data_IF_999011214841
#
_entry.id   IF_999011214841
#
_cell.length_a   1.000
_cell.length_b   1.000
_cell.length_c   1.000
_cell.angle_alpha   90.00
_cell.angle_beta   90.00
_cell.angle_gamma   90.00
#
_symmetry.space_group_name_H-M   'P 1'
#
loop_
_entity.id
_entity.type
_entity.pdbx_description
1 polymer ?
#
# COMPACT_ATOMS: atom_id res chain seq x y z
N UNK A 1 -16.09 -7.03 16.67
CA UNK A 1 -15.33 -6.57 16.17
C UNK A 1 -15.49 -5.30 15.89
N UNK A 2 -15.02 -4.03 16.52
CA UNK A 2 -15.12 -2.51 16.72
C UNK A 2 -13.93 -1.94 16.10
N UNK A 3 -14.45 -0.56 14.93
CA UNK A 3 -13.52 0.06 14.22
C UNK A 3 -12.45 0.13 14.96
N UNK A 4 -12.38 0.57 16.20
CA UNK A 4 -11.25 0.56 17.70
C UNK A 4 -10.11 -0.58 17.56
N UNK A 5 -10.60 -1.37 17.56
CA UNK A 5 -9.81 -2.83 17.69
C UNK A 5 -9.32 -3.28 15.98
N UNK A 6 -9.63 -2.68 15.20
CA UNK A 6 -9.05 -2.51 13.86
C UNK A 6 -7.86 -1.47 13.62
N UNK A 7 -7.97 -0.43 14.44
CA UNK A 7 -6.45 0.59 14.39
C UNK A 7 -5.20 0.54 15.64
N UNK A 8 -4.99 -0.72 15.76
CA UNK A 8 -3.76 -0.85 16.46
C UNK A 8 -2.92 -0.41 15.40
N UNK A 9 -2.12 0.15 16.24
CA UNK A 9 -1.34 1.21 14.76
C UNK A 9 0.20 0.18 14.26
N UNK A 10 0.27 0.02 13.13
CA UNK A 10 1.42 -0.26 12.85
C UNK A 10 2.72 0.59 13.14
N UNK A 11 3.74 -0.24 13.75
CA UNK A 11 4.60 1.18 14.65
C UNK A 11 5.61 1.77 13.41
N UNK A 12 5.48 1.80 12.00
CA UNK A 12 6.01 2.21 10.88
C UNK A 12 5.58 2.90 9.91
N UNK A 13 5.91 4.58 9.60
CA UNK A 13 5.33 5.08 8.84
C UNK A 13 5.10 4.54 6.97
N UNK A 14 6.46 3.54 6.82
CA UNK A 14 5.81 3.09 5.54
C UNK A 14 6.29 1.87 5.66
N UNK A 15 5.80 1.01 4.00
CA UNK A 15 5.93 -0.31 4.34
C UNK A 15 6.58 -0.38 2.74
N UNK A 16 7.90 -0.67 2.40
CA UNK A 16 8.84 -0.71 1.83
C UNK A 16 9.33 -1.76 1.60
N UNK A 17 9.37 -2.71 2.47
CA UNK A 17 9.47 -4.45 1.93
C UNK A 17 9.22 -5.11 3.43
N UNK A 18 9.64 -6.01 2.88
CA UNK A 18 9.71 -7.38 4.60
C UNK A 18 10.89 -7.44 5.13
N UNK A 19 12.07 -7.20 4.64
CA UNK A 19 13.46 -7.39 5.10
C UNK A 19 13.67 -5.99 5.87
N UNK A 20 14.40 -6.28 7.08
CA UNK A 20 14.18 -5.27 8.35
C UNK A 20 12.90 -5.16 9.37
N UNK A 21 11.63 -5.91 8.74
CA UNK A 21 10.56 -5.97 10.19
C UNK A 21 10.64 -6.88 10.52
N UNK A 22 10.44 -6.48 11.99
CA UNK A 22 10.46 -7.63 13.25
C UNK A 22 9.20 -8.44 13.06
N UNK A 23 9.50 -9.86 13.34
CA UNK A 23 8.52 -10.92 13.73
C UNK A 23 6.96 -10.52 14.12
N UNK A 24 6.98 -9.54 14.77
CA UNK A 24 5.82 -8.59 15.47
C UNK A 24 5.11 -7.99 14.84
N UNK A 25 5.83 -6.80 13.85
CA UNK A 25 4.99 -6.35 12.78
C UNK A 25 4.74 -6.76 11.87
N UNK A 26 5.24 -8.00 11.61
CA UNK A 26 4.58 -9.03 9.97
C UNK A 26 3.35 -9.91 10.70
N UNK A 27 3.79 -9.91 12.11
CA UNK A 27 2.28 -10.78 12.76
C UNK A 27 1.01 -9.71 12.89
N UNK A 28 1.58 -8.67 13.09
CA UNK A 28 0.41 -7.47 13.42
C UNK A 28 -0.71 -7.37 11.69
N UNK A 29 0.76 -7.60 11.18
CA UNK A 29 0.05 -7.38 9.54
C UNK A 29 -1.10 -8.34 8.89
N UNK A 30 -0.25 -9.80 9.06
CA UNK A 30 -1.28 -10.94 9.24
C UNK A 30 -2.39 -10.93 9.64
N UNK A 31 -2.37 -10.67 10.96
CA UNK A 31 -3.52 -10.63 11.84
C UNK A 31 -4.57 -9.79 11.59
N UNK A 32 -4.07 -8.00 10.84
CA UNK A 32 -5.10 -7.06 10.85
C UNK A 32 -5.82 -7.60 9.67
N UNK A 33 -4.74 -8.66 8.59
CA UNK A 33 -5.16 -8.62 7.21
C UNK A 33 -6.32 -9.51 7.09
N UNK A 34 -6.20 -10.76 7.97
CA UNK A 34 -7.76 -11.63 8.13
C UNK A 34 -8.54 -11.31 8.99
N UNK A 35 -8.58 -10.07 9.62
CA UNK A 35 -9.71 -9.74 10.63
C UNK A 35 -10.34 -8.56 10.02
N UNK A 36 -9.37 -7.78 8.59
CA UNK A 36 -10.77 -7.13 7.73
C UNK A 36 -11.15 -8.23 7.07
N UNK A 37 -10.23 -9.07 6.04
CA UNK A 37 -10.83 -9.97 5.39
C UNK A 37 -12.57 -10.55 5.76
N UNK A 38 -12.16 -11.35 6.98
CA UNK A 38 -13.47 -11.39 8.06
C UNK A 38 -14.59 -10.81 7.83
N UNK A 39 -14.05 -9.26 8.19
CA UNK A 39 -15.25 -8.10 8.73
C UNK A 39 -15.78 -7.82 7.22
N UNK A 40 -15.24 -7.37 6.09
CA UNK A 40 -15.70 -7.54 4.66
C UNK A 40 -16.37 -8.70 3.99
N UNK A 41 -15.92 -9.55 4.57
CA UNK A 41 -16.68 -10.87 4.00
C UNK A 41 -18.55 -11.27 4.57
N UNK A 42 -18.41 -10.94 6.02
CA UNK A 42 -20.14 -10.80 6.72
C UNK A 42 -20.28 -9.76 6.59
N UNK A 43 -20.06 -8.45 5.64
CA UNK A 43 -20.77 -7.52 5.23
C UNK A 43 -21.17 -7.51 4.17
N UNK A 44 -22.37 -7.61 3.88
CA UNK A 44 -22.81 -7.55 2.24
C UNK A 44 -22.36 -6.84 1.66
N UNK A 45 -22.63 -5.45 2.61
CA UNK A 45 -21.69 -4.05 2.06
C UNK A 45 -20.65 -3.50 2.45
N UNK A 46 -19.80 -3.97 2.79
CA UNK A 46 -18.76 -3.65 4.46
C UNK A 46 -17.53 -2.51 3.66
N UNK A 47 -18.43 -1.73 3.44
CA UNK A 47 -17.41 0.06 3.64
C UNK A 47 -16.96 0.26 5.55
N UNK A 48 -16.03 1.14 4.90
CA UNK A 48 -15.69 0.86 6.91
C UNK A 48 -15.11 2.70 6.23
N UNK A 49 -15.08 3.43 7.40
CA UNK A 49 -15.10 5.01 7.12
C UNK A 49 -13.43 5.16 8.07
N UNK A 50 -12.35 4.28 8.00
CA UNK A 50 -11.32 4.40 8.88
C UNK A 50 -10.62 5.47 7.87
N UNK A 51 -10.52 5.45 6.62
CA UNK A 51 -10.02 6.55 5.93
C UNK A 51 -10.42 7.41 5.02
N UNK A 52 -11.77 7.78 6.08
CA UNK A 52 -12.75 9.28 5.76
C UNK A 52 -11.46 10.02 6.04
N UNK A 53 -12.10 10.90 4.88
CA UNK A 53 -11.36 12.52 4.08
C UNK A 53 -9.82 12.05 4.31
N UNK A 54 -9.22 10.85 3.78
CA UNK A 54 -7.73 10.66 3.10
C UNK A 54 -7.63 10.34 1.78
N UNK A 55 -6.14 10.76 1.77
CA UNK A 55 -6.32 10.81 0.41
C UNK A 55 -4.96 9.92 0.06
N UNK A 56 -5.40 9.15 -0.87
CA UNK A 56 -4.67 8.08 -1.10
C UNK A 56 -4.21 7.99 -2.69
N UNK A 57 -2.83 8.11 -3.01
CA UNK A 57 -2.68 8.01 -4.91
C UNK A 57 -2.19 6.95 -4.75
N UNK A 58 -2.43 6.09 -5.44
CA UNK A 58 -1.61 4.80 -6.54
C UNK A 58 -0.98 6.07 -7.39
N UNK A 59 0.46 5.60 -7.66
CA UNK A 59 1.31 6.20 -8.49
C UNK A 59 2.40 4.70 -9.07
N UNK A 60 1.43 4.43 -10.57
CA UNK A 60 2.49 3.37 -10.83
C UNK A 60 3.22 4.30 -12.63
N UNK A 61 4.52 3.77 -12.10
CA UNK A 61 5.24 3.66 -13.41
C UNK A 61 5.23 2.75 -14.20
N UNK A 62 4.49 2.12 -13.60
CA UNK A 62 4.79 0.71 -14.90
C UNK A 62 3.22 -0.05 -14.84
N UNK A 63 2.85 -0.76 -15.79
CA UNK A 63 1.54 -0.85 -16.23
C UNK A 63 1.41 -2.53 -15.11
N UNK A 64 0.25 -1.97 -14.28
CA UNK A 64 -0.36 -3.25 -13.08
C UNK A 64 -2.28 -2.85 -13.02
N UNK A 65 -3.01 -3.71 -13.70
CA UNK A 65 -4.05 -3.59 -13.59
C UNK A 65 -5.10 -4.08 -12.30
N UNK A 66 -4.01 -5.36 -12.35
CA UNK A 66 -4.55 -6.33 -10.51
C UNK A 66 -3.83 -5.35 -9.65
N UNK A 67 -2.81 -5.45 -9.11
CA UNK A 67 -1.72 -4.57 -8.20
C UNK A 67 -2.71 -2.87 -8.26
N UNK A 68 -3.08 -2.13 -9.08
CA UNK A 68 -3.82 -0.81 -9.13
C UNK A 68 -5.01 -1.06 -8.30
N UNK A 69 -5.86 -1.67 -9.17
CA UNK A 69 -7.23 -2.22 -8.91
C UNK A 69 -7.51 -2.55 -7.49
N UNK A 70 -6.88 -3.62 -7.09
CA UNK A 70 -6.71 -4.01 -5.62
C UNK A 70 -6.69 -3.40 -4.67
N UNK A 71 -5.42 -2.00 -4.55
CA UNK A 71 -5.49 -0.65 -4.08
C UNK A 71 -6.15 0.17 -4.31
N UNK A 72 -7.00 0.39 -4.75
CA UNK A 72 -8.28 1.23 -5.51
C UNK A 72 -9.24 0.65 -4.34
N UNK A 73 -9.94 -0.61 -5.15
CA UNK A 73 -10.97 -1.14 -3.93
C UNK A 73 -10.40 -1.25 -2.68
N UNK A 74 -9.56 -1.35 -2.05
CA UNK A 74 -8.84 -1.62 -0.80
C UNK A 74 -9.47 0.32 -0.15
N UNK A 75 -9.04 0.80 -0.80
CA UNK A 75 -9.14 2.19 -0.36
C UNK A 75 -10.81 2.63 -0.41
N UNK A 76 -11.18 2.27 -1.10
CA UNK A 76 -12.40 2.57 -1.41
C UNK A 76 -13.18 2.50 -0.55
N UNK A 77 -13.09 0.66 -0.18
CA UNK A 77 -13.94 0.16 1.14
C UNK A 77 -13.42 0.64 2.60
N UNK A 78 -12.21 1.18 2.64
CA UNK A 78 -11.83 2.30 3.63
C UNK A 78 -12.25 3.46 4.14
N UNK A 79 -13.03 3.85 2.98
CA UNK A 79 -13.22 5.22 3.00
C UNK A 79 -12.22 6.61 2.34
N UNK A 80 -11.49 6.13 1.68
CA UNK A 80 -10.52 6.48 0.99
C UNK A 80 -11.21 7.28 0.02
N UNK A 81 -10.29 8.83 -0.23
CA UNK A 81 -10.50 8.96 -1.80
C UNK A 81 -8.96 8.80 -2.64
N UNK A 82 -9.43 8.40 -3.85
CA UNK A 82 -8.63 7.18 -4.51
C UNK A 82 -8.25 7.88 -5.36
N UNK A 83 -6.82 8.21 -6.08
CA UNK A 83 -6.17 9.01 -7.08
C UNK A 83 -5.14 7.95 -7.88
N UNK A 84 -5.69 7.90 -8.80
CA UNK A 84 -4.97 7.15 -9.60
C UNK A 84 -3.77 7.98 -10.43
N UNK A 85 -2.68 7.75 -10.87
CA UNK A 85 -1.25 8.19 -11.96
C UNK A 85 -0.95 7.29 -12.41
N UNK A 86 -1.13 7.52 -13.73
CA UNK A 86 -0.43 6.32 -14.63
C UNK A 86 1.14 7.03 -15.17
N UNK A 87 2.17 6.70 -15.05
CA UNK A 87 3.44 8.02 -14.81
C UNK A 87 3.44 7.51 -16.74
N UNK A 88 3.36 6.35 -17.23
CA UNK A 88 3.85 6.07 -19.17
C UNK A 88 2.50 6.94 -19.72
N UNK A 89 1.61 7.65 -19.70
CA UNK A 89 0.81 8.56 -20.34
C UNK A 89 1.01 10.00 -19.68
N UNK A 90 1.63 10.52 -18.76
CA UNK A 90 1.73 11.56 -17.95
C UNK A 90 2.87 12.56 -18.12
N UNK A 91 3.37 13.57 -18.19
CA UNK A 91 4.15 14.86 -18.13
C UNK A 91 5.67 13.89 -18.05
N UNK A 92 5.90 12.75 -16.67
CA UNK A 92 6.86 12.20 -16.67
C UNK A 92 8.01 12.01 -18.21
N UNK A 93 7.22 11.78 -19.06
CA UNK A 93 7.80 11.55 -20.36
C UNK A 93 8.55 12.66 -20.78
N UNK A 94 8.78 13.66 -20.10
CA UNK A 94 8.91 15.05 -20.66
C UNK A 94 10.20 15.43 -19.67
N UNK A 95 11.30 14.38 -19.61
CA UNK A 95 12.15 15.00 -18.70
C UNK A 95 12.27 15.16 -17.30
N UNK A 96 10.70 14.74 -16.69
CA UNK A 96 10.72 15.22 -15.40
C UNK A 96 11.03 13.89 -14.38
N UNK A 97 12.01 13.86 -13.00
CA UNK A 97 12.69 13.21 -12.65
C UNK A 97 11.90 12.63 -11.03
N UNK A 98 12.20 11.47 -10.77
CA UNK A 98 11.50 10.73 -10.09
C UNK A 98 11.28 11.86 -8.70
N UNK A 99 12.55 13.01 -8.61
CA UNK A 99 12.06 13.43 -7.28
C UNK A 99 11.31 14.44 -7.58
N UNK A 100 11.46 15.09 -8.45
CA UNK A 100 10.28 16.48 -9.18
C UNK A 100 8.99 15.78 -8.79
N UNK A 101 8.69 14.26 -9.32
CA UNK A 101 7.71 14.13 -9.06
C UNK A 101 7.12 13.56 -7.56
N UNK A 102 8.06 13.75 -6.93
CA UNK A 102 7.78 13.06 -5.12
C UNK A 102 7.31 14.75 -4.88
N UNK A 103 8.24 15.57 -5.39
CA UNK A 103 7.85 16.73 -4.92
C UNK A 103 6.48 17.45 -4.99
N UNK A 104 6.22 17.39 -6.26
CA UNK A 104 4.78 17.87 -6.87
C UNK A 104 3.59 16.85 -6.09
N UNK A 105 3.84 15.65 -5.66
CA UNK A 105 2.80 14.80 -4.87
C UNK A 105 3.36 15.60 -3.45
N UNK A 106 3.97 16.13 -3.09
CA UNK A 106 4.17 15.91 -1.68
C UNK A 106 3.80 17.59 -1.42
N UNK A 107 3.73 18.18 -2.31
CA UNK A 107 3.05 19.92 -2.13
C UNK A 107 1.64 19.75 -2.35
N UNK A 108 0.93 18.46 -3.11
CA UNK A 108 -0.36 18.09 -3.07
C UNK A 108 -1.51 17.66 -1.45
N UNK A 109 0.07 17.77 -0.69
CA UNK A 109 -0.16 16.78 0.58
C UNK A 109 -1.12 15.46 1.07
N UNK A 110 -0.65 14.18 0.22
CA UNK A 110 -1.58 13.18 0.39
C UNK A 110 -1.48 12.82 1.92
N UNK A 111 -2.38 11.42 2.19
CA UNK A 111 -1.80 10.87 2.91
C UNK A 111 -1.36 10.06 3.06
N UNK A 112 -1.43 9.15 1.87
CA UNK A 112 -0.54 7.58 1.68
C UNK A 112 -0.52 7.79 0.04
N UNK A 113 0.86 7.39 -0.18
CA UNK A 113 1.26 7.29 -1.30
C UNK A 113 1.30 5.91 -1.75
N UNK A 114 1.27 4.75 -2.99
CA UNK A 114 1.23 3.70 -3.18
C UNK A 114 2.29 4.14 -4.53
N UNK A 115 3.16 2.93 -4.78
CA UNK A 115 4.42 3.23 -5.53
C UNK A 115 4.51 1.80 -5.93
N UNK A 116 4.53 2.00 -7.45
CA UNK A 116 4.94 0.67 -8.25
C UNK A 116 6.07 1.18 -8.89
N UNK A 117 7.08 0.86 -9.18
CA UNK A 117 8.67 1.07 -9.98
C UNK A 117 9.30 0.36 -10.89
N UNK A 118 9.72 0.32 -12.11
CA UNK A 118 10.70 -0.94 -12.37
C UNK A 118 12.42 -0.94 -11.75
N UNK A 119 12.16 0.37 -11.45
CA UNK A 119 13.81 0.47 -10.71
C UNK A 119 13.98 -0.12 -9.39
N UNK A 120 14.79 -0.95 -8.44
CA UNK A 120 15.04 -1.26 -7.49
C UNK A 120 15.29 -0.14 -6.77
N UNK A 121 15.09 0.36 -5.52
CA UNK A 121 15.41 1.37 -4.29
C UNK A 121 14.77 2.88 -4.97
N UNK A 122 13.83 2.90 -5.94
CA UNK A 122 13.11 3.68 -6.64
C UNK A 122 11.91 4.45 -5.25
N UNK A 123 11.36 3.35 -5.03
CA UNK A 123 10.60 3.37 -3.54
C UNK A 123 10.61 4.18 -2.54
N UNK A 124 11.91 3.67 -1.88
CA UNK A 124 12.65 3.85 -0.89
C UNK A 124 13.07 5.50 -1.16
N UNK A 125 13.83 5.81 -2.26
CA UNK A 125 14.32 7.13 -2.37
C UNK A 125 13.33 8.05 -2.29
N UNK A 126 11.67 7.58 -3.28
CA UNK A 126 11.07 8.30 -3.22
C UNK A 126 9.89 8.30 -1.85
N UNK A 127 10.34 7.60 -0.98
CA UNK A 127 9.55 7.71 0.51
C UNK A 127 10.34 8.64 1.41
N UNK A 128 11.55 8.48 1.06
CA UNK A 128 13.10 10.19 1.74
C UNK A 128 12.04 11.19 1.60
N UNK A 129 11.37 11.32 0.58
CA UNK A 129 11.19 13.38 -0.36
C UNK A 129 9.49 13.25 0.13
N UNK A 130 9.14 12.57 0.58
CA UNK A 130 7.65 13.19 0.99
C UNK A 130 7.47 12.90 2.40
N UNK A 131 6.11 13.76 2.73
CA UNK A 131 5.82 13.52 4.30
C UNK A 131 4.61 12.46 4.66
N UNK A 132 3.84 11.86 3.81
CA UNK A 132 2.77 10.57 4.06
C UNK A 132 3.62 9.73 4.31
N UNK A 133 2.85 8.55 4.31
CA UNK A 133 3.09 7.10 4.69
C UNK A 133 3.15 6.65 2.76
N UNK A 134 4.00 5.83 2.81
CA UNK A 134 4.62 4.92 1.43
C UNK A 134 3.77 3.97 1.61
N UNK A 135 3.83 3.30 0.37
CA UNK A 135 3.51 1.56 0.48
C UNK A 135 4.46 1.12 -0.73
N UNK A 136 5.07 0.25 -0.77
CA UNK A 136 5.71 -0.47 -1.99
C UNK A 136 4.58 -1.76 -2.88
N UNK A 137 4.34 -1.14 -3.71
CA UNK A 137 3.54 -2.01 -4.70
C UNK A 137 4.37 -2.79 -5.97
N UNK A 138 5.68 -3.10 -5.31
CA UNK A 138 6.68 -3.51 -6.25
C UNK A 138 7.61 -2.17 -6.80
N UNK A 139 9.26 -2.91 -6.73
CA UNK A 139 10.04 -2.13 -6.82
C UNK A 139 10.85 -2.79 -7.88
N UNK A 140 10.80 -3.13 -9.40
CA UNK A 140 11.29 -4.09 -9.99
C UNK A 140 11.46 -5.19 -9.21
N UNK A 141 13.26 -6.00 -9.43
CA UNK A 141 13.51 -7.29 -9.08
C UNK A 141 13.88 -7.32 -7.34
N UNK A 142 13.52 -6.27 -6.64
CA UNK A 142 13.90 -6.51 -5.40
C UNK A 142 12.64 -6.78 -4.48
N UNK A 143 11.67 -5.73 -4.37
CA UNK A 143 10.78 -6.34 -3.35
C UNK A 143 8.84 -5.97 -3.66
N UNK A 144 8.21 -6.61 -3.53
CA UNK A 144 7.02 -6.54 -3.51
C UNK A 144 6.27 -7.05 -1.81
N UNK A 145 6.16 -5.85 -0.82
CA UNK A 145 5.69 -6.47 0.29
C UNK A 145 4.38 -6.96 0.73
N UNK A 146 3.22 -6.77 0.15
CA UNK A 146 1.66 -6.47 0.43
C UNK A 146 1.90 -8.14 -1.11
N UNK A 147 2.75 -8.71 -1.78
CA UNK A 147 2.41 -9.49 -2.16
C UNK A 147 3.36 -10.65 -1.25
N UNK A 148 4.27 -10.38 -0.55
CA UNK A 148 4.80 -11.48 0.03
C UNK A 148 3.74 -11.76 1.45
N UNK A 149 2.90 -10.79 2.13
CA UNK A 149 2.21 -10.74 2.86
C UNK A 149 0.98 -11.80 2.63
N UNK A 150 0.32 -11.38 1.26
CA UNK A 150 -0.64 -11.64 0.84
C UNK A 150 -0.81 -13.68 0.87
N UNK A 151 0.32 -13.66 0.11
CA UNK A 151 1.20 -15.38 -0.40
C UNK A 151 1.73 -16.01 1.81
N UNK A 152 1.74 -15.30 2.32
CA UNK A 152 2.02 -15.30 3.61
C UNK A 152 0.52 -15.85 4.46
N UNK A 153 -0.40 -14.94 4.38
CA UNK A 153 -1.68 -15.28 4.42
C UNK A 153 -2.02 -16.16 4.03
N UNK A 154 -2.03 -16.95 3.10
CA UNK A 154 -2.77 -17.70 2.23
C UNK A 154 -2.71 -19.05 2.64
N UNK A 155 -1.06 -18.96 2.93
CA UNK A 155 -0.25 -19.87 3.46
C UNK A 155 -0.69 -20.25 4.66
N UNK A 156 -0.65 -19.33 5.43
CA UNK A 156 -1.33 -19.90 6.71
C UNK A 156 -2.56 -20.42 7.15
N UNK A 157 -3.54 -19.55 6.42
CA UNK A 157 -5.10 -20.09 6.00
C UNK A 157 -5.22 -21.51 5.50
N UNK A 158 -4.54 -21.96 4.62
CA UNK A 158 -4.84 -23.38 4.28
C UNK A 158 -3.39 -24.73 4.73
N UNK A 159 -2.47 -24.29 5.66
CA UNK A 159 -1.14 -24.92 6.53
C UNK A 159 -1.32 -24.78 8.39
N UNK A 160 -1.92 -23.98 8.24
CA UNK A 160 -1.89 -23.22 9.80
C UNK A 160 -0.57 -23.18 10.42
N UNK A 161 0.31 -23.20 9.80
CA UNK A 161 1.44 -22.66 10.37
C UNK A 161 2.63 -21.93 9.29
N UNK A 162 3.40 -21.07 9.24
CA UNK A 162 4.71 -21.50 8.55
C UNK A 162 5.97 -21.45 9.33
N UNK A 163 6.15 -22.37 9.16
CA UNK A 163 7.79 -22.85 9.42
C UNK A 163 8.82 -22.18 9.02
#
# INVERSE_FOLDING_TARGET
MTEDELTNSYPHKHLLGIEGLLPTSINFLLKSSNDFFDYLNNKKNGKLDILKNKICINLFFENSTRTRTSFELAGKKLGAEMLNISVGTSSIKKGETLIDTAMTLNAMQPDILVVRHHDAGAVKLLSEKVNCGVINAGDGPHEHPTQALLDALTILKRKKKIS
#
